data_IF_975407751853
#
_entry.id   IF_975407751853
#
_cell.length_a   1.000
_cell.length_b   1.000
_cell.length_c   1.000
_cell.angle_alpha   90.00
_cell.angle_beta   90.00
_cell.angle_gamma   90.00
#
_symmetry.space_group_name_H-M   'P 1'
#
loop_
_entity.id
_entity.type
_entity.pdbx_description
1 polymer ?
#
# COMPACT_ATOMS: atom_id res chain seq x y z
N UNK A 1 17.64 -35.54 24.10
CA UNK A 1 17.11 -36.52 22.51
C UNK A 1 16.17 -36.73 22.41
N UNK A 2 15.15 -37.31 22.99
CA UNK A 2 13.31 -37.88 23.20
C UNK A 2 12.65 -36.78 22.91
N UNK A 3 12.92 -35.83 24.10
CA UNK A 3 12.11 -34.72 24.40
C UNK A 3 12.35 -33.67 23.37
N UNK A 4 13.47 -33.37 23.23
CA UNK A 4 13.60 -32.39 21.91
C UNK A 4 12.81 -32.93 20.26
N UNK A 5 12.58 -34.12 20.08
CA UNK A 5 12.59 -34.94 19.07
C UNK A 5 10.88 -34.67 19.37
N UNK A 6 9.84 -34.60 20.27
CA UNK A 6 8.94 -34.46 20.82
C UNK A 6 8.63 -33.19 20.46
N UNK A 7 9.06 -31.80 21.07
CA UNK A 7 9.63 -30.45 20.51
C UNK A 7 9.28 -29.92 19.31
N UNK A 8 10.19 -30.64 18.76
CA UNK A 8 10.13 -30.32 17.08
C UNK A 8 9.34 -30.89 16.19
N UNK A 9 8.38 -31.76 16.54
CA UNK A 9 7.29 -32.30 16.09
C UNK A 9 6.08 -31.74 16.25
N UNK A 10 5.91 -31.10 17.84
CA UNK A 10 4.68 -30.50 17.91
C UNK A 10 5.05 -28.82 17.18
N UNK A 11 6.23 -28.27 17.65
CA UNK A 11 6.16 -27.45 16.66
C UNK A 11 6.14 -27.39 15.29
N UNK A 12 6.51 -28.25 14.56
CA UNK A 12 6.15 -28.21 12.58
C UNK A 12 4.70 -28.57 12.59
N UNK A 13 3.65 -29.62 13.38
CA UNK A 13 2.65 -29.66 13.43
C UNK A 13 2.07 -28.20 13.71
N UNK A 14 2.34 -27.43 14.55
CA UNK A 14 1.69 -26.44 14.97
C UNK A 14 2.00 -25.25 13.50
N UNK A 15 3.08 -25.25 13.22
CA UNK A 15 3.61 -24.33 11.98
C UNK A 15 2.91 -24.95 10.91
N UNK A 16 2.34 -26.02 10.15
CA UNK A 16 1.89 -26.48 9.44
C UNK A 16 0.04 -26.21 9.64
N UNK A 17 -0.21 -26.41 10.95
CA UNK A 17 -1.90 -25.80 11.08
C UNK A 17 -2.03 -24.90 11.00
N UNK A 18 -1.12 -23.87 11.30
CA UNK A 18 -1.08 -22.35 11.31
C UNK A 18 -1.08 -21.57 10.04
N UNK A 19 -0.76 -22.32 8.99
CA UNK A 19 -0.38 -21.59 7.62
C UNK A 19 -1.51 -21.51 7.36
N UNK A 20 -2.02 -21.95 7.05
CA UNK A 20 -3.67 -21.42 6.27
C UNK A 20 -4.29 -20.44 6.83
N UNK A 21 -4.38 -20.14 7.99
CA UNK A 21 -4.96 -19.31 8.50
C UNK A 21 -4.24 -17.67 8.51
N UNK A 22 -2.59 -17.71 8.71
CA UNK A 22 -1.87 -16.79 7.89
C UNK A 22 -2.08 -16.82 6.55
N UNK A 23 -2.27 -17.56 6.02
CA UNK A 23 -2.39 -17.43 4.57
C UNK A 23 -4.15 -16.67 4.20
N UNK A 24 -4.82 -16.74 4.74
CA UNK A 24 -6.10 -15.77 4.58
C UNK A 24 -5.86 -14.90 5.16
N UNK A 25 -5.53 -14.62 6.40
CA UNK A 25 -5.29 -12.86 6.91
C UNK A 25 -4.54 -12.31 5.97
N UNK A 26 -3.57 -12.67 5.71
CA UNK A 26 -2.79 -12.04 4.81
C UNK A 26 -3.31 -11.52 3.26
N UNK A 27 -3.92 -12.51 2.88
CA UNK A 27 -5.03 -12.58 1.69
C UNK A 27 -5.76 -11.33 1.91
N UNK A 28 -6.90 -11.16 3.33
CA UNK A 28 -7.57 -10.47 3.60
C UNK A 28 -7.09 -8.61 3.84
N UNK A 29 -5.92 -8.93 4.67
CA UNK A 29 -5.58 -7.80 5.36
C UNK A 29 -4.48 -7.06 4.44
N UNK A 30 -3.72 -7.67 3.22
CA UNK A 30 -2.33 -7.94 3.23
C UNK A 30 -1.26 -8.26 4.18
N UNK A 31 0.20 -7.62 4.24
CA UNK A 31 0.76 -7.75 4.48
C UNK A 31 1.21 -7.01 5.76
N UNK A 32 0.72 -7.78 7.28
CA UNK A 32 0.83 -6.57 8.59
C UNK A 32 2.20 -5.55 9.08
N UNK A 33 3.57 -6.92 8.20
CA UNK A 33 4.44 -6.21 8.41
C UNK A 33 4.72 -5.09 7.63
N UNK A 34 4.79 -4.94 6.23
CA UNK A 34 4.70 -3.98 5.05
C UNK A 34 3.64 -2.95 5.38
N UNK A 35 2.76 -3.64 5.75
CA UNK A 35 1.48 -2.09 6.03
C UNK A 35 1.68 -1.31 7.01
N UNK A 36 2.96 -1.73 8.43
CA UNK A 36 3.04 -1.48 9.93
C UNK A 36 4.21 0.08 8.70
N UNK A 37 5.22 -0.51 7.99
CA UNK A 37 7.01 -0.03 7.60
C UNK A 37 5.74 1.21 6.78
N UNK A 38 5.35 1.29 5.49
CA UNK A 38 4.56 1.80 4.57
C UNK A 38 3.82 2.76 5.35
N UNK A 39 3.21 2.35 6.34
CA UNK A 39 2.18 3.64 7.06
C UNK A 39 2.90 4.42 7.99
N UNK A 40 4.16 3.67 8.17
CA UNK A 40 5.11 4.80 9.17
C UNK A 40 5.78 5.44 8.55
N UNK A 41 6.89 5.04 7.28
CA UNK A 41 7.31 5.94 6.18
C UNK A 41 6.72 6.97 5.39
N UNK A 42 5.42 6.14 5.51
CA UNK A 42 4.54 7.35 4.68
C UNK A 42 4.20 8.87 5.41
N UNK A 43 4.21 8.43 6.96
CA UNK A 43 3.70 9.11 7.88
C UNK A 43 4.61 10.60 7.99
N UNK A 44 6.10 9.75 8.05
CA UNK A 44 7.88 10.21 8.31
C UNK A 44 7.85 11.28 6.98
N UNK A 45 7.30 10.91 5.81
CA UNK A 45 7.56 11.79 4.76
C UNK A 45 6.20 13.05 4.36
N UNK A 46 4.93 12.52 5.19
CA UNK A 46 4.24 13.61 4.74
C UNK A 46 4.41 14.85 6.05
N UNK A 47 5.48 14.65 6.63
CA UNK A 47 5.54 15.26 7.80
C UNK A 47 6.72 16.14 7.34
N UNK A 48 8.03 15.48 6.84
CA UNK A 48 8.95 16.05 6.41
C UNK A 48 8.77 16.75 5.09
N UNK A 49 7.27 16.77 4.42
CA UNK A 49 6.72 17.67 3.23
C UNK A 49 6.22 18.92 4.03
N UNK A 50 6.15 18.96 5.27
CA UNK A 50 5.54 19.90 5.98
C UNK A 50 3.86 19.64 6.13
N UNK A 51 3.51 18.59 6.54
CA UNK A 51 2.23 18.43 6.40
C UNK A 51 2.26 18.02 7.92
N UNK A 52 0.93 18.41 8.99
CA UNK A 52 0.60 17.81 10.30
C UNK A 52 -0.66 17.13 10.38
N UNK A 53 -0.85 16.29 11.22
CA UNK A 53 -2.17 15.80 11.68
C UNK A 53 -3.55 16.77 11.50
N UNK A 54 -2.95 17.96 11.22
CA UNK A 54 -4.58 18.78 11.43
C UNK A 54 -4.39 19.03 9.99
N UNK A 55 -4.02 18.52 8.66
CA UNK A 55 -4.04 18.74 7.43
C UNK A 55 -4.80 17.82 6.63
N UNK A 56 -4.27 16.49 7.26
CA UNK A 56 -4.91 15.32 7.12
C UNK A 56 -6.41 15.01 7.22
N UNK A 57 -6.83 14.23 6.46
CA UNK A 57 -8.47 13.59 6.74
C UNK A 57 -8.53 12.73 7.17
N UNK A 58 -7.87 11.42 6.44
CA UNK A 58 -7.54 10.47 6.43
C UNK A 58 -6.22 10.00 5.78
N UNK A 59 -5.49 8.89 6.43
CA UNK A 59 -4.24 8.35 5.81
C UNK A 59 -4.22 6.61 6.28
N UNK A 60 -3.81 6.24 5.46
CA UNK A 60 -4.03 4.62 6.37
C UNK A 60 -2.71 3.82 4.79
N UNK A 61 -1.90 2.35 5.46
CA UNK A 61 -1.59 2.02 4.33
C UNK A 61 -2.64 0.67 3.75
N UNK A 62 -2.61 0.70 2.59
CA UNK A 62 -3.77 -0.72 2.50
C UNK A 62 -2.94 -1.52 1.17
N UNK A 63 -3.53 -2.83 1.42
CA UNK A 63 -2.16 -4.12 -0.04
C UNK A 63 -3.16 -3.09 -0.99
N UNK A 64 -2.50 -2.84 -2.12
CA UNK A 64 -3.71 -3.06 -3.74
C UNK A 64 -3.33 -4.17 -4.05
N UNK A 65 -5.06 -4.56 -4.38
CA UNK A 65 -4.99 -5.66 -5.09
C UNK A 65 -4.75 -6.03 -6.78
N UNK A 66 -4.61 -4.55 -7.27
CA UNK A 66 -4.18 -4.82 -8.46
C UNK A 66 -2.53 -4.51 -8.78
N UNK A 67 -2.02 -5.24 -9.94
CA UNK A 67 -0.94 -4.76 -10.20
C UNK A 67 -0.28 -3.52 -10.44
N UNK A 68 0.87 -3.30 -9.76
CA UNK A 68 1.44 -2.08 -9.95
C UNK A 68 2.86 -1.65 -10.44
N UNK A 69 3.04 -0.89 -10.37
CA UNK A 69 4.53 -0.78 -11.14
C UNK A 69 5.32 -1.29 -9.94
N UNK A 70 6.28 -2.63 -10.85
CA UNK A 70 7.18 -3.53 -10.37
C UNK A 70 7.94 -3.24 -9.56
N UNK A 71 8.87 -2.20 -9.63
CA UNK A 71 9.51 -1.16 -8.94
C UNK A 71 9.06 -0.84 -7.37
N UNK A 72 7.68 -1.28 -6.66
CA UNK A 72 7.29 -0.81 -5.82
C UNK A 72 6.43 -1.83 -4.90
N UNK A 73 6.43 -1.88 -3.53
CA UNK A 73 5.43 -2.46 -2.74
C UNK A 73 4.24 -2.04 -3.35
N UNK A 74 3.26 -3.68 -3.02
CA UNK A 74 1.78 -3.44 -3.60
C UNK A 74 0.77 -2.57 -2.35
N UNK A 75 1.69 -2.60 -1.33
CA UNK A 75 0.73 -2.02 -0.76
C UNK A 75 1.21 -0.72 -0.67
N UNK A 76 -0.24 0.11 -0.46
CA UNK A 76 -0.16 1.72 -1.11
C UNK A 76 -0.33 2.79 0.26
N UNK A 77 0.32 3.88 0.54
CA UNK A 77 -0.30 4.74 1.45
C UNK A 77 -1.14 5.57 0.91
N UNK A 78 -2.36 5.66 1.46
CA UNK A 78 -3.49 6.65 0.90
C UNK A 78 -3.59 7.42 1.95
N UNK A 79 -3.88 8.84 1.32
CA UNK A 79 -3.99 10.11 1.75
C UNK A 79 -5.45 10.89 1.71
N UNK A 80 -6.08 11.19 2.63
CA UNK A 80 -7.15 12.57 1.89
C UNK A 80 -6.64 13.55 3.21
N UNK A 81 -6.24 14.89 2.14
CA UNK A 81 -6.04 16.01 2.67
C UNK A 81 -7.75 16.60 3.38
N UNK A 82 -8.09 17.52 4.42
CA UNK A 82 -8.76 18.25 4.75
C UNK A 82 -9.20 19.24 3.74
N UNK A 83 -8.72 19.78 2.82
CA UNK A 83 -8.86 21.11 2.18
C UNK A 83 -9.25 20.74 0.71
N UNK A 84 -8.66 18.85 0.06
CA UNK A 84 -8.97 18.55 -0.69
C UNK A 84 -9.89 17.51 -0.25
N UNK A 85 -11.34 16.94 0.60
CA UNK A 85 -11.71 15.77 1.16
C UNK A 85 -12.34 15.01 0.07
N UNK A 86 -12.29 15.00 -0.82
CA UNK A 86 -12.73 14.27 -2.15
C UNK A 86 -11.73 13.74 -2.75
N UNK A 87 -10.40 14.09 -2.79
CA UNK A 87 -9.60 13.19 -3.37
C UNK A 87 -8.34 12.32 -2.48
N UNK A 88 -8.37 11.37 -3.03
CA UNK A 88 -6.89 10.47 -2.66
C UNK A 88 -5.92 10.27 -3.26
N UNK A 89 -4.62 10.76 -2.61
CA UNK A 89 -3.44 10.62 -2.92
C UNK A 89 -2.81 8.89 -3.23
N UNK A 90 -2.12 8.64 -3.69
CA UNK A 90 -1.16 7.51 -3.45
C UNK A 90 0.29 7.71 -3.29
N UNK A 91 0.53 6.89 -2.38
CA UNK A 91 2.19 7.08 -2.22
C UNK A 91 2.56 5.42 -2.48
N UNK A 92 3.66 5.57 -2.65
CA UNK A 92 4.34 3.83 -2.87
C UNK A 92 5.90 4.27 -2.12
N UNK A 93 6.05 3.13 -1.84
CA UNK A 93 7.50 2.71 -0.91
C UNK A 93 8.34 1.78 -2.54
N UNK A 94 9.25 2.18 -2.71
CA UNK A 94 9.94 1.28 -3.19
C UNK A 94 10.33 0.48 -3.00
N UNK A 95 11.06 -0.21 -3.42
CA UNK A 95 11.75 -1.84 -3.50
C UNK A 95 13.21 -1.41 -3.27
N UNK A 96 14.07 -2.40 -2.25
CA UNK A 96 15.13 -2.37 -2.29
C UNK A 96 15.73 -1.03 -1.58
N UNK A 97 15.25 -0.65 -0.48
CA UNK A 97 15.76 0.10 0.19
C UNK A 97 15.26 1.76 -0.85
N UNK A 98 14.21 1.75 -1.70
CA UNK A 98 14.21 3.04 -1.94
C UNK A 98 13.10 3.74 -1.28
N UNK A 99 13.07 5.61 -1.70
CA UNK A 99 12.30 5.93 -0.71
C UNK A 99 10.47 5.75 -0.96
N UNK A 100 9.71 6.82 -0.36
CA UNK A 100 8.46 6.89 -0.12
C UNK A 100 8.36 7.95 -1.52
N UNK A 101 7.49 7.64 -2.44
CA UNK A 101 7.55 8.42 -3.52
C UNK A 101 5.71 9.11 -3.89
N UNK A 102 5.13 9.44 -4.04
CA UNK A 102 3.51 10.21 -4.41
C UNK A 102 3.77 9.43 -6.15
N UNK A 103 2.24 9.03 -6.11
CA UNK A 103 2.27 8.23 -7.49
C UNK A 103 1.52 9.59 -8.33
N UNK A 104 1.65 9.25 -9.57
CA UNK A 104 0.89 10.66 -10.31
C UNK A 104 -1.15 10.10 -9.99
N UNK A 105 -1.24 9.53 -10.51
CA UNK A 105 -2.51 8.54 -9.93
C UNK A 105 -3.37 9.47 -9.07
N UNK A 106 -4.38 9.87 -8.58
CA UNK A 106 -5.43 10.04 -7.83
C UNK A 106 -6.57 9.86 -7.68
N UNK A 107 -7.23 9.16 -7.21
CA UNK A 107 -9.02 9.22 -7.42
C UNK A 107 -10.08 10.37 -6.86
N UNK A 108 -10.54 10.77 -7.46
CA UNK A 108 -11.86 11.72 -7.01
C UNK A 108 -12.75 10.95 -6.26
N UNK A 109 -13.83 11.65 -5.98
CA UNK A 109 -15.37 10.82 -4.83
C UNK A 109 -15.76 11.83 -5.74
N UNK A 110 -16.92 11.24 -6.26
CA UNK A 110 -18.58 11.81 -6.39
C UNK A 110 -19.58 11.26 -5.89
N UNK A 111 -20.32 12.16 -4.42
CA UNK A 111 -21.55 11.54 -3.80
C UNK A 111 -20.50 10.72 -2.97
N UNK A 112 -19.66 10.40 -3.06
CA UNK A 112 -18.80 9.51 -1.42
C UNK A 112 -18.60 8.00 -2.16
N UNK A 113 -18.61 8.21 -3.69
CA UNK A 113 -18.09 6.86 -4.62
C UNK A 113 -16.93 7.58 -5.15
N UNK A 114 -16.34 6.68 -5.11
CA UNK A 114 -14.77 6.41 -6.04
C UNK A 114 -15.42 6.60 -7.65
N UNK A 115 -15.27 7.69 -8.46
CA UNK A 115 -15.34 7.99 -9.60
C UNK A 115 -14.47 7.60 -10.69
N UNK A 116 -13.55 8.21 -10.30
CA UNK A 116 -12.63 8.50 -11.67
C UNK A 116 -11.12 9.10 -10.78
N UNK A 117 -10.33 8.17 -11.70
CA UNK A 117 -8.93 8.46 -11.25
C UNK A 117 -7.97 9.24 -12.43
N UNK A 118 -7.38 10.34 -12.00
CA UNK A 118 -6.88 11.26 -12.62
C UNK A 118 -5.59 11.40 -12.50
N UNK A 119 -4.89 12.56 -13.62
CA UNK A 119 -3.14 12.87 -13.33
C UNK A 119 -3.20 14.00 -13.20
N UNK A 120 -4.25 14.88 -13.12
CA UNK A 120 -4.15 16.14 -13.66
C UNK A 120 -3.42 16.92 -12.15
N UNK A 121 -2.53 17.77 -12.39
CA UNK A 121 -1.78 18.78 -11.43
C UNK A 121 -3.31 18.99 -10.32
N UNK A 122 -3.14 19.16 -8.88
CA UNK A 122 -3.91 18.90 -7.94
C UNK A 122 -3.47 20.22 -6.30
N UNK A 123 -3.45 20.77 -5.65
CA UNK A 123 -2.98 21.51 -4.68
C UNK A 123 -1.59 21.12 -3.84
N UNK A 124 -2.28 19.43 -3.48
CA UNK A 124 -0.92 18.11 -2.75
C UNK A 124 -0.12 17.46 -3.98
N UNK A 125 -0.62 17.96 -6.14
CA UNK A 125 0.44 17.41 -6.56
C UNK A 125 2.32 17.17 -6.19
N UNK A 126 3.02 16.99 -6.45
CA UNK A 126 3.89 16.64 -5.89
C UNK A 126 4.75 17.12 -7.45
N UNK A 127 5.93 17.74 -7.55
CA UNK A 127 6.03 18.23 -9.15
C UNK A 127 7.00 17.12 -9.75
N UNK A 128 7.38 15.91 -9.07
CA UNK A 128 8.02 14.70 -9.83
C UNK A 128 6.70 13.53 -8.91
N UNK A 129 5.94 13.47 -9.60
CA UNK A 129 5.19 11.79 -9.50
C UNK A 129 5.59 11.11 -10.51
N UNK A 130 5.59 9.48 -10.15
CA UNK A 130 5.47 8.16 -10.69
C UNK A 130 4.72 7.99 -10.98
N UNK A 131 4.56 7.28 -12.26
CA UNK A 131 3.10 6.82 -12.47
C UNK A 131 2.80 5.34 -11.95
N UNK A 132 2.00 4.95 -11.33
CA UNK A 132 1.57 3.39 -10.83
C UNK A 132 1.22 2.58 -11.64
N UNK A 133 1.03 3.32 -13.20
CA UNK A 133 0.68 1.78 -13.85
C UNK A 133 2.05 1.75 -14.87
N UNK A 134 2.49 2.31 -15.06
CA UNK A 134 4.27 2.45 -15.54
C UNK A 134 5.01 1.05 -15.31
N UNK A 135 5.43 0.27 -16.40
CA UNK A 135 6.09 -0.72 -15.98
C UNK A 135 5.51 -1.88 -14.96
N UNK A 136 4.16 -1.86 -15.07
CA UNK A 136 3.13 -3.12 -14.48
C UNK A 136 3.30 -4.25 -15.43
N UNK A 137 3.49 -5.20 -14.70
CA UNK A 137 3.34 -6.83 -15.19
C UNK A 137 1.96 -6.60 -15.95
N UNK A 138 1.97 -6.76 -17.23
CA UNK A 138 0.88 -7.07 -17.74
C UNK A 138 0.43 -8.14 -17.73
N UNK A 139 -0.99 -8.10 -16.66
CA UNK A 139 -1.63 -9.48 -16.61
C UNK A 139 -1.80 -9.64 -18.19
N UNK A 140 -2.44 -10.89 -18.52
CA UNK A 140 -2.52 -11.62 -19.84
C UNK A 140 -3.56 -10.56 -20.60
N UNK A 141 -3.21 -10.17 -21.45
CA UNK A 141 -4.39 -9.98 -22.28
C UNK A 141 -5.02 -10.67 -22.89
N UNK A 142 -6.32 -11.24 -22.69
CA UNK A 142 -7.22 -11.99 -23.36
C UNK A 142 -7.41 -10.89 -24.64
N UNK A 143 -6.80 -10.45 -25.78
CA UNK A 143 -7.48 -10.09 -26.78
C UNK A 143 -8.84 -10.85 -27.37
N UNK A 144 -10.01 -10.28 -27.64
CA UNK A 144 -11.25 -11.03 -28.08
C UNK A 144 -10.43 -11.38 -29.47
#
# INVERSE_FOLDING_TARGET
>A
MKKLIILSIFVSFLSIASAPFIFIYILNHGNPIMNHVIGKEGKEYLKAGGYSNKDILKQAAYPNYQSINRNYFNTIYQVVFKDEPEMTYYYGKEKYFGDIVQFCEKDTKEGGIYTKTITTKTEHSEASCISMNENRISGFQIRP
#
